data_IF_068126360963
#
_entry.id   IF_068126360963
#
_cell.length_a   1.000
_cell.length_b   1.000
_cell.length_c   1.000
_cell.angle_alpha   90.00
_cell.angle_beta   90.00
_cell.angle_gamma   90.00
#
_symmetry.space_group_name_H-M   'P 1'
#
loop_
_entity.id
_entity.type
_entity.pdbx_description
1 polymer ?
#
# COMPACT_ATOMS: atom_id res chain seq x y z
N UNK A 1 25.03 -19.83 -2.63
CA UNK A 1 24.65 -18.65 -1.87
C UNK A 1 23.29 -18.35 -1.68
N UNK A 2 22.50 -18.64 -0.32
CA UNK A 2 21.18 -18.73 -0.56
C UNK A 2 20.30 -17.63 -0.54
N UNK A 3 19.60 -16.92 -1.70
CA UNK A 3 18.79 -15.85 -1.42
C UNK A 3 18.37 -15.72 -0.36
N UNK A 4 18.47 -14.69 0.68
CA UNK A 4 17.19 -13.94 1.55
C UNK A 4 16.01 -13.89 0.80
N UNK A 5 14.65 -14.38 1.10
CA UNK A 5 13.65 -14.58 0.65
C UNK A 5 13.11 -13.34 1.67
N UNK A 6 13.28 -12.05 0.99
CA UNK A 6 12.40 -11.09 1.90
C UNK A 6 10.69 -11.39 0.91
N UNK A 7 10.05 -11.77 2.37
CA UNK A 7 9.05 -12.28 2.25
C UNK A 7 8.29 -11.82 1.25
N UNK A 8 7.29 -11.88 -0.31
CA UNK A 8 6.40 -10.99 -0.65
C UNK A 8 5.64 -11.38 -0.27
N UNK A 9 4.75 -10.11 0.23
CA UNK A 9 3.20 -10.26 0.95
C UNK A 9 2.54 -10.01 -0.23
N UNK A 10 1.56 -11.25 0.19
CA UNK A 10 0.46 -11.63 -0.92
C UNK A 10 -0.81 -10.20 -0.86
N UNK A 11 -1.59 -10.52 -2.09
CA UNK A 11 -2.38 -9.55 -2.20
C UNK A 11 -3.50 -9.52 -0.98
N UNK A 12 -3.52 -10.72 0.00
CA UNK A 12 -4.15 -11.11 1.17
C UNK A 12 -3.57 -10.94 2.52
N UNK A 13 -2.16 -10.81 2.48
CA UNK A 13 -1.17 -10.75 3.64
C UNK A 13 -1.60 -9.24 3.88
N UNK A 14 -1.43 -8.01 2.45
CA UNK A 14 -1.53 -6.52 2.32
C UNK A 14 -3.13 -6.09 2.58
N UNK A 15 -4.16 -6.89 2.54
CA UNK A 15 -5.10 -6.18 2.44
C UNK A 15 -5.40 -6.86 4.00
N UNK A 16 -5.26 -7.80 5.14
CA UNK A 16 -5.14 -7.94 5.90
C UNK A 16 -4.22 -7.30 6.95
N UNK A 17 -3.19 -6.29 6.62
CA UNK A 17 -2.83 -5.47 7.16
C UNK A 17 -3.01 -4.20 7.21
N UNK A 18 -3.46 -3.80 6.01
CA UNK A 18 -4.12 -2.46 5.77
C UNK A 18 -5.88 -2.47 6.56
N UNK A 19 -5.68 -3.69 6.66
CA UNK A 19 -7.25 -3.79 7.70
C UNK A 19 -7.10 -4.06 8.92
N UNK A 20 -5.93 -4.46 9.67
CA UNK A 20 -5.52 -4.24 11.22
C UNK A 20 -5.61 -2.38 11.63
N UNK A 21 -4.83 -1.74 10.49
CA UNK A 21 -4.49 -0.38 10.96
C UNK A 21 -5.68 0.76 10.80
N UNK A 22 -6.66 0.36 9.46
CA UNK A 22 -7.91 1.80 8.58
C UNK A 22 -8.57 0.32 7.60
N UNK A 23 -9.49 0.35 7.48
CA UNK A 23 -10.59 0.08 6.87
C UNK A 23 -10.61 0.94 5.55
N UNK A 24 -10.24 0.08 3.86
CA UNK A 24 -9.88 0.71 3.12
C UNK A 24 -10.45 1.59 2.56
N UNK A 25 -12.18 1.57 2.92
CA UNK A 25 -13.31 2.23 2.39
C UNK A 25 -13.00 3.75 3.03
N UNK A 26 -12.18 4.04 4.51
CA UNK A 26 -11.95 4.86 5.32
C UNK A 26 -10.25 5.38 4.76
N UNK A 27 -9.52 4.52 4.11
CA UNK A 27 -8.66 5.17 3.88
C UNK A 27 -8.86 5.95 2.60
N UNK A 28 -9.62 5.78 1.48
CA UNK A 28 -10.25 6.58 0.95
C UNK A 28 -10.60 7.74 0.60
N UNK A 29 -11.49 8.11 1.50
CA UNK A 29 -12.23 9.13 2.24
C UNK A 29 -11.47 10.24 3.34
N UNK A 30 -9.94 9.76 3.07
CA UNK A 30 -9.27 10.24 4.00
C UNK A 30 -9.20 11.75 3.03
N UNK A 31 -8.26 13.35 3.43
CA UNK A 31 -8.07 13.92 2.76
C UNK A 31 -6.46 13.52 1.93
N UNK A 32 -6.19 13.73 0.78
CA UNK A 32 -5.55 13.44 0.13
C UNK A 32 -3.80 13.43 0.62
N UNK A 33 -3.52 14.30 1.31
CA UNK A 33 -2.36 14.57 2.07
C UNK A 33 -2.07 13.13 2.97
N UNK A 34 -3.34 12.76 3.85
CA UNK A 34 -3.31 11.70 4.50
C UNK A 34 -3.49 10.60 3.94
N UNK A 35 -4.13 10.20 3.10
CA UNK A 35 -4.56 9.16 2.49
C UNK A 35 -3.08 9.01 1.43
N UNK A 36 -2.02 9.70 1.41
CA UNK A 36 -1.14 9.48 0.45
C UNK A 36 0.28 9.20 1.47
N UNK A 37 0.20 10.04 2.85
CA UNK A 37 1.18 9.33 3.44
C UNK A 37 0.81 8.16 4.42
N UNK A 38 -0.19 7.51 4.22
CA UNK A 38 -0.89 6.43 4.87
C UNK A 38 -0.33 4.95 3.83
N UNK A 39 -0.71 5.53 2.64
CA UNK A 39 -0.26 4.60 1.07
C UNK A 39 1.75 4.60 1.08
N UNK A 40 1.96 5.28 1.44
CA UNK A 40 3.38 5.58 1.12
C UNK A 40 4.04 4.84 2.34
N UNK A 41 3.58 4.75 3.57
CA UNK A 41 3.82 3.93 4.66
C UNK A 41 3.81 2.30 4.59
N UNK A 42 2.84 1.81 4.05
CA UNK A 42 2.26 0.80 3.61
C UNK A 42 3.44 0.00 2.85
N UNK A 43 3.54 1.14 1.45
CA UNK A 43 4.26 0.47 0.59
C UNK A 43 5.69 0.69 1.18
N UNK A 44 6.28 1.48 2.27
CA UNK A 44 7.59 1.43 2.69
C UNK A 44 7.76 -0.18 3.66
N UNK A 45 6.46 -0.51 4.37
CA UNK A 45 6.65 -1.82 4.96
C UNK A 45 6.67 -3.01 4.69
N UNK A 46 6.23 -3.06 3.54
CA UNK A 46 5.30 -3.96 2.86
C UNK A 46 6.46 -4.53 1.46
N UNK A 47 6.93 -3.73 1.27
CA UNK A 47 8.04 -4.09 -0.24
C UNK A 47 7.33 -4.56 -1.29
N UNK A 48 6.14 -4.10 -1.51
CA UNK A 48 5.02 -4.84 -2.60
C UNK A 48 5.37 -3.80 -3.86
N UNK A 49 4.89 -3.75 -4.76
CA UNK A 49 4.47 -2.78 -6.05
C UNK A 49 3.63 -2.31 -6.29
N UNK A 50 3.83 -1.15 -6.58
CA UNK A 50 2.61 -0.15 -7.05
C UNK A 50 1.37 -0.64 -7.11
N UNK A 51 1.62 -1.36 -8.71
CA UNK A 51 0.40 -2.24 -9.12
C UNK A 51 -0.72 -3.14 -8.00
N UNK A 52 0.09 -3.67 -7.24
CA UNK A 52 -0.08 -4.57 -6.27
C UNK A 52 -0.55 -4.14 -5.21
N UNK A 53 -0.47 -2.92 -4.83
CA UNK A 53 -0.75 -1.98 -3.53
C UNK A 53 -2.56 -1.41 -4.23
N UNK A 54 -2.04 -0.69 -5.55
CA UNK A 54 -3.32 -0.40 -6.04
C UNK A 54 -4.43 -1.21 -6.08
N UNK A 55 -4.02 -2.87 -6.46
CA UNK A 55 -4.67 -3.57 -6.65
C UNK A 55 -5.54 -3.75 -5.41
N UNK A 56 -4.92 -4.08 -4.35
CA UNK A 56 -5.41 -4.12 -2.96
C UNK A 56 -6.46 -3.27 -1.94
N UNK A 57 -5.81 -1.82 -2.88
CA UNK A 57 -7.01 -1.13 -2.00
C UNK A 57 -7.63 -0.01 -3.34
N UNK A 58 -7.87 -1.10 -4.32
CA UNK A 58 -9.21 -0.59 -5.18
C UNK A 58 -8.78 0.39 -5.91
N UNK A 59 -7.46 0.98 -5.87
CA UNK A 59 -8.13 2.11 -6.30
C UNK A 59 -6.41 2.32 -7.96
N UNK A 60 -6.90 3.88 -8.71
CA UNK A 60 -5.91 4.02 -9.59
C UNK A 60 -4.81 4.19 -9.65
N UNK A 61 -3.74 3.04 -10.13
CA UNK A 61 -1.84 3.41 -10.21
C UNK A 61 -1.67 4.70 -9.69
N UNK A 62 -2.16 5.79 -10.45
CA UNK A 62 -1.58 7.11 -10.61
C UNK A 62 -1.83 7.42 -8.87
N UNK A 63 -3.08 7.26 -8.37
CA UNK A 63 -3.12 7.71 -6.46
C UNK A 63 -2.16 6.97 -5.93
N UNK A 64 -1.17 5.76 -6.24
CA UNK A 64 -0.76 5.52 -5.22
C UNK A 64 0.89 5.41 -5.84
N UNK A 65 0.92 5.94 -6.91
CA UNK A 65 2.04 6.49 -7.64
C UNK A 65 2.46 7.70 -6.87
N UNK A 66 1.35 8.32 -6.88
CA UNK A 66 1.30 10.25 -6.72
C UNK A 66 2.28 10.08 -5.04
N UNK A 67 1.05 9.01 -3.97
CA UNK A 67 1.65 9.00 -2.72
C UNK A 67 2.95 8.45 -2.49
N UNK A 68 3.62 7.70 -3.23
CA UNK A 68 4.97 7.18 -3.43
C UNK A 68 5.90 8.28 -3.67
N UNK A 69 5.38 9.15 -4.73
CA UNK A 69 6.43 9.87 -5.38
C UNK A 69 6.44 11.08 -4.89
N UNK A 70 5.26 11.79 -3.95
CA UNK A 70 5.50 13.26 -3.61
C UNK A 70 6.05 12.93 -1.94
N UNK A 71 7.79 13.25 -2.22
CA UNK A 71 7.63 13.77 -0.89
C UNK A 71 8.31 15.34 -1.15
#
# INVERSE_FOLDING_TARGET
MYKSVEKKFTDTDIKEIIEKEIKIDVLMQLPIEKRNKYIKDIYQHTAVSIRQLAKVLGTGKGIVEKAVRSS
#
